data_IF_313017367465
#
_entry.id   IF_313017367465
#
_cell.length_a   1.000
_cell.length_b   1.000
_cell.length_c   1.000
_cell.angle_alpha   90.00
_cell.angle_beta   90.00
_cell.angle_gamma   90.00
#
_symmetry.space_group_name_H-M   'P 1'
#
loop_
_entity.id
_entity.type
_entity.pdbx_description
1 polymer ?
#
# COMPACT_ATOMS: atom_id res chain seq x y z
N UNK A 1 24.71 2.51 2.62
CA UNK A 1 24.69 3.58 3.15
C UNK A 1 24.72 4.72 1.49
N UNK A 2 24.67 4.43 0.67
CA UNK A 2 24.56 5.10 -0.80
C UNK A 2 23.09 4.80 -1.19
N UNK A 3 22.49 3.76 -0.68
CA UNK A 3 21.34 2.95 -1.50
C UNK A 3 19.51 3.98 -0.74
N UNK A 4 20.01 4.50 0.26
CA UNK A 4 18.62 5.11 0.51
C UNK A 4 18.55 6.72 -0.13
N UNK A 5 19.98 7.22 0.06
CA UNK A 5 20.06 8.60 -0.72
C UNK A 5 19.71 8.78 -2.10
N UNK A 6 20.34 7.76 -2.76
CA UNK A 6 20.17 7.28 -4.32
C UNK A 6 19.01 7.14 -4.31
N UNK A 7 18.62 6.61 -3.96
CA UNK A 7 16.60 6.36 -4.21
C UNK A 7 15.91 7.67 -3.98
N UNK A 8 16.38 8.28 -2.87
CA UNK A 8 15.54 9.47 -2.75
C UNK A 8 16.20 10.61 -4.08
N UNK A 9 17.34 10.79 -3.96
CA UNK A 9 18.07 11.66 -5.15
C UNK A 9 17.53 11.07 -6.62
N UNK A 10 17.42 10.01 -7.28
CA UNK A 10 17.50 9.44 -8.38
C UNK A 10 16.35 10.44 -8.99
N UNK A 11 16.21 9.91 -10.44
CA UNK A 11 14.74 10.48 -11.14
C UNK A 11 13.60 10.10 -10.70
N UNK A 12 12.42 10.52 -10.77
CA UNK A 12 11.59 9.80 -10.85
C UNK A 12 11.15 8.51 -11.95
N UNK A 13 10.48 8.18 -12.22
CA UNK A 13 10.41 6.98 -13.25
C UNK A 13 8.93 7.23 -14.20
N UNK A 14 8.81 7.18 -15.51
CA UNK A 14 8.22 7.59 -16.21
C UNK A 14 6.74 7.19 -15.64
N UNK A 15 5.80 8.01 -15.51
CA UNK A 15 4.45 7.75 -15.10
C UNK A 15 4.25 7.88 -13.30
N UNK A 16 5.63 8.24 -12.71
CA UNK A 16 5.69 8.05 -10.99
C UNK A 16 5.74 9.42 -10.77
N UNK A 17 4.95 9.39 -8.79
CA UNK A 17 5.04 11.04 -8.87
C UNK A 17 5.89 10.51 -7.73
N UNK A 18 6.76 10.99 -7.22
CA UNK A 18 7.65 10.54 -5.58
C UNK A 18 8.30 11.79 -4.72
N UNK A 19 8.41 11.56 -3.26
CA UNK A 19 8.95 12.09 -2.47
C UNK A 19 10.11 11.37 -1.41
N UNK A 20 10.87 12.21 -0.49
CA UNK A 20 11.08 11.29 0.59
C UNK A 20 10.68 12.59 1.37
N UNK A 21 10.13 11.69 2.51
CA UNK A 21 9.51 12.57 3.79
C UNK A 21 10.24 11.93 5.20
N UNK A 22 10.29 12.83 5.95
CA UNK A 22 11.25 12.67 7.30
C UNK A 22 9.93 12.28 8.35
N UNK A 23 8.44 12.95 7.82
CA UNK A 23 7.65 12.72 8.99
C UNK A 23 6.26 12.70 8.00
N UNK A 24 5.41 12.04 9.35
CA UNK A 24 3.99 11.61 9.17
C UNK A 24 3.17 12.74 8.34
N UNK A 25 3.31 13.95 9.00
CA UNK A 25 2.58 15.23 8.48
C UNK A 25 2.70 15.34 6.45
N UNK A 26 4.24 15.26 6.55
CA UNK A 26 5.02 15.51 5.44
C UNK A 26 4.38 14.21 4.18
N UNK A 27 4.01 13.44 4.72
CA UNK A 27 3.51 11.61 4.10
C UNK A 27 2.08 12.51 3.62
N UNK A 28 1.07 13.11 4.53
CA UNK A 28 0.25 13.57 4.57
C UNK A 28 -0.22 14.79 3.68
N UNK A 29 0.30 15.79 3.57
CA UNK A 29 1.04 16.45 2.30
C UNK A 29 0.72 16.46 1.10
N UNK A 30 2.01 15.82 1.00
CA UNK A 30 1.97 15.16 -0.33
C UNK A 30 0.85 14.42 -1.14
N UNK A 31 0.27 13.15 -0.14
CA UNK A 31 -1.13 12.60 -0.90
C UNK A 31 -2.03 13.33 -0.47
N UNK A 32 -2.32 15.01 0.16
CA UNK A 32 -3.70 15.65 0.10
C UNK A 32 -2.49 16.41 -1.38
N UNK A 33 -1.28 16.89 -1.60
CA UNK A 33 -1.01 17.59 -2.91
C UNK A 33 -1.26 16.35 -4.03
N UNK A 34 -1.63 15.60 -3.78
CA UNK A 34 -2.26 14.70 -5.50
C UNK A 34 -3.20 14.21 -5.34
N UNK A 35 -4.26 14.65 -4.57
CA UNK A 35 -5.62 13.79 -4.50
C UNK A 35 -6.65 14.89 -4.00
N UNK A 36 -5.99 15.83 -3.74
CA UNK A 36 -6.77 17.27 -3.75
C UNK A 36 -7.43 16.80 -2.02
N UNK A 37 -7.49 16.05 -1.59
CA UNK A 37 -8.33 15.54 -0.08
C UNK A 37 -7.26 15.11 1.24
N UNK A 38 -8.01 15.45 2.08
CA UNK A 38 -7.49 14.73 3.31
C UNK A 38 -8.31 13.64 3.98
N UNK A 39 -9.24 13.12 3.48
CA UNK A 39 -9.61 12.27 3.91
C UNK A 39 -9.39 10.62 3.06
N UNK A 40 -8.66 9.75 4.07
CA UNK A 40 -7.92 8.65 3.30
C UNK A 40 -8.39 7.88 3.96
N UNK A 41 -7.96 6.25 3.91
CA UNK A 41 -7.72 5.08 4.85
C UNK A 41 -6.36 4.73 4.71
N UNK A 42 -5.83 4.43 5.60
CA UNK A 42 -4.46 4.20 5.68
C UNK A 42 -4.61 2.52 5.63
N UNK A 43 -3.63 1.84 4.76
CA UNK A 43 -3.65 0.44 4.80
C UNK A 43 -2.49 -0.23 5.22
N UNK A 44 -2.16 -1.18 6.09
CA UNK A 44 -0.57 -1.65 6.50
C UNK A 44 -1.05 -3.12 6.75
N UNK A 45 -0.01 -3.90 6.50
CA UNK A 45 -0.14 -5.26 6.75
C UNK A 45 0.74 -5.95 7.96
N UNK A 46 0.92 -6.78 8.38
CA UNK A 46 1.39 -7.21 9.02
C UNK A 46 3.23 -6.75 9.65
N UNK A 47 3.38 -6.50 10.32
CA UNK A 47 5.13 -5.76 10.43
C UNK A 47 6.31 -6.74 10.30
N UNK A 48 5.84 -7.94 10.38
CA UNK A 48 6.71 -9.59 10.04
C UNK A 48 6.62 -9.38 8.52
N UNK A 49 7.73 -9.36 7.78
CA UNK A 49 8.56 -10.17 6.53
C UNK A 49 8.15 -11.89 7.00
N UNK A 50 7.07 -12.63 6.43
CA UNK A 50 7.21 -14.01 6.68
C UNK A 50 8.53 -14.35 5.93
N UNK A 51 9.06 -15.27 6.61
CA UNK A 51 10.00 -15.94 6.18
C UNK A 51 9.75 -17.77 5.45
N UNK A 52 10.33 -18.11 4.25
CA UNK A 52 9.93 -19.47 4.02
C UNK A 52 8.58 -19.14 2.87
N UNK A 53 8.21 -20.11 2.37
CA UNK A 53 7.13 -19.90 1.29
C UNK A 53 5.51 -19.84 1.98
N UNK A 54 4.65 -19.49 1.58
CA UNK A 54 3.37 -18.69 1.56
C UNK A 54 2.75 -18.96 1.28
N UNK A 55 1.55 -19.24 1.45
CA UNK A 55 0.13 -19.29 0.66
C UNK A 55 -0.53 -18.55 0.72
N UNK A 56 -1.49 -17.94 -0.04
CA UNK A 56 -2.57 -16.96 -0.27
C UNK A 56 -3.67 -17.68 -0.34
N UNK A 57 -4.34 -17.15 0.77
CA UNK A 57 -5.79 -17.82 1.60
C UNK A 57 -6.74 -17.20 1.20
N UNK A 58 -6.69 -15.65 1.32
CA UNK A 58 -7.58 -14.70 0.61
C UNK A 58 -7.11 -13.56 -0.22
N UNK A 59 -7.95 -13.27 -0.88
CA UNK A 59 -7.43 -11.64 -1.84
C UNK A 59 -8.38 -11.14 -1.89
N UNK A 60 -8.66 -9.69 -1.50
CA UNK A 60 -9.49 -8.30 -1.65
C UNK A 60 -8.77 -7.18 -2.14
N UNK A 61 -9.24 -6.80 -3.56
CA UNK A 61 -9.31 -5.73 -4.12
C UNK A 61 -9.48 -4.44 -3.21
N UNK A 62 -8.98 -3.24 -2.65
CA UNK A 62 -9.31 -2.20 -2.02
C UNK A 62 -9.16 -1.14 -2.65
N UNK A 63 -9.10 -1.02 -3.83
CA UNK A 63 -9.57 0.39 -4.83
C UNK A 63 -10.17 0.25 -5.75
N UNK A 64 -11.03 1.08 -6.18
CA UNK A 64 -12.10 0.95 -7.18
C UNK A 64 -11.38 1.37 -8.81
N UNK A 65 -11.90 0.61 -9.95
CA UNK A 65 -11.22 0.69 -11.49
C UNK A 65 -11.45 2.51 -11.60
N UNK A 66 -10.56 3.24 -12.08
CA UNK A 66 -10.64 4.61 -12.62
C UNK A 66 -10.20 5.64 -12.03
N UNK A 67 -10.19 5.43 -10.47
CA UNK A 67 -10.28 6.62 -9.43
C UNK A 67 -8.68 6.11 -8.45
N UNK A 68 -8.31 4.78 -9.08
CA UNK A 68 -6.84 4.31 -7.89
C UNK A 68 -5.89 5.59 -7.77
N UNK A 69 -5.87 6.34 -6.71
CA UNK A 69 -4.92 7.47 -6.16
C UNK A 69 -4.27 7.06 -5.06
N UNK A 70 -3.65 5.36 -5.04
CA UNK A 70 -2.76 5.04 -3.88
C UNK A 70 -2.02 5.75 -3.84
N UNK A 71 -1.68 6.32 -2.16
CA UNK A 71 0.04 6.56 -2.65
C UNK A 71 0.98 5.97 -1.17
N UNK A 72 1.72 4.57 -1.62
CA UNK A 72 2.56 3.98 -0.65
C UNK A 72 3.78 4.93 -0.43
N UNK A 73 4.14 4.66 1.01
CA UNK A 73 5.38 5.49 1.70
C UNK A 73 6.09 4.29 2.32
N UNK A 74 7.09 3.95 2.25
CA UNK A 74 8.63 2.87 2.36
C UNK A 74 9.33 3.80 3.41
N UNK A 75 9.08 2.69 4.69
CA UNK A 75 10.46 3.28 5.46
C UNK A 75 11.80 3.15 4.64
N UNK A 76 12.62 3.52 4.51
CA UNK A 76 13.96 3.52 4.02
C UNK A 76 15.00 3.82 5.14
N UNK A 77 15.19 3.11 6.58
CA UNK A 77 15.95 3.64 7.27
C UNK A 77 16.93 3.55 7.31
N UNK A 78 18.07 4.86 6.73
CA UNK A 78 19.46 5.30 7.43
C UNK A 78 19.55 6.47 6.93
N UNK A 79 20.59 7.46 7.80
CA UNK A 79 20.59 7.25 9.21
C UNK A 79 19.85 7.92 10.39
N UNK A 80 18.86 8.38 9.86
CA UNK A 80 17.63 8.73 9.97
C UNK A 80 16.39 8.71 9.61
N UNK A 81 15.50 8.75 10.11
CA UNK A 81 14.10 7.90 9.62
C UNK A 81 13.75 8.77 8.35
N UNK A 82 13.45 7.97 7.17
CA UNK A 82 13.11 8.65 5.91
C UNK A 82 11.95 7.90 4.93
N UNK A 83 10.86 8.59 4.91
CA UNK A 83 10.19 7.39 3.89
C UNK A 83 10.22 7.68 2.98
N UNK A 84 10.10 6.71 1.57
CA UNK A 84 9.94 6.90 -0.06
C UNK A 84 9.10 7.14 0.08
N UNK A 85 7.96 8.21 -0.21
CA UNK A 85 6.74 8.31 -0.95
C UNK A 85 6.48 7.99 -2.08
N UNK A 86 5.29 7.45 -2.74
CA UNK A 86 5.18 7.19 -4.47
C UNK A 86 4.14 6.72 -5.06
N UNK A 87 3.67 7.85 -5.86
CA UNK A 87 2.48 7.32 -6.24
C UNK A 87 2.78 7.15 -8.13
N UNK A 88 1.86 6.43 -8.65
CA UNK A 88 1.69 5.68 -9.56
C UNK A 88 0.36 5.83 -10.23
N UNK A 89 -0.35 6.32 -11.10
CA UNK A 89 -1.51 6.33 -11.71
C UNK A 89 -2.05 4.75 -11.96
N UNK A 90 -3.32 4.41 -11.43
CA UNK A 90 -3.74 3.12 -11.66
C UNK A 90 -2.79 1.88 -11.30
N UNK A 91 -2.83 1.80 -9.53
CA UNK A 91 -1.96 1.31 -8.95
C UNK A 91 -3.52 0.51 -8.21
N UNK A 92 -3.44 -0.75 -8.03
CA UNK A 92 -4.43 -1.42 -7.60
C UNK A 92 -3.78 -2.21 -6.05
N UNK A 93 -4.66 -1.69 -4.95
CA UNK A 93 -4.45 -2.17 -3.81
C UNK A 93 -5.07 -3.25 -3.12
N UNK A 94 -4.36 -4.30 -3.02
CA UNK A 94 -4.61 -5.60 -2.33
C UNK A 94 -4.96 -6.01 -0.46
N UNK A 95 -5.90 -6.07 0.19
CA UNK A 95 -5.86 -6.89 1.39
C UNK A 95 -5.88 -8.31 0.96
N UNK A 96 -4.46 -8.93 1.80
CA UNK A 96 -4.18 -10.71 1.13
C UNK A 96 -4.02 -11.46 2.52
N UNK A 97 -4.64 -11.91 2.61
CA UNK A 97 -4.57 -13.49 4.00
C UNK A 97 -3.50 -13.69 3.77
N UNK A 98 -2.40 -14.34 4.10
CA UNK A 98 -1.14 -15.35 3.82
C UNK A 98 -1.08 -16.72 5.02
N UNK A 99 -1.23 -17.56 4.64
CA UNK A 99 -0.41 -18.73 5.68
C UNK A 99 0.90 -18.78 5.50
N UNK A 100 1.56 -18.91 6.48
CA UNK A 100 3.29 -19.69 6.69
C UNK A 100 3.50 -20.64 6.48
N UNK A 101 3.47 -21.64 5.30
CA UNK A 101 3.66 -22.95 4.92
C UNK A 101 4.53 -24.06 6.43
N UNK A 102 5.54 -23.12 7.03
CA UNK A 102 6.31 -23.98 8.05
C UNK A 102 5.93 -23.66 9.53
N UNK A 103 4.80 -22.58 9.56
CA UNK A 103 4.62 -22.08 11.21
C UNK A 103 2.82 -22.45 11.04
N UNK A 104 2.30 -22.46 10.32
CA UNK A 104 0.44 -22.84 9.91
C UNK A 104 0.27 -21.04 10.31
N UNK A 105 1.19 -20.25 10.60
CA UNK A 105 0.61 -18.68 10.68
C UNK A 105 -0.01 -17.98 9.82
N UNK A 106 -1.45 -17.50 9.70
CA UNK A 106 -1.80 -16.29 9.18
C UNK A 106 -1.25 -15.14 9.35
N UNK A 107 -1.02 -14.55 8.67
CA UNK A 107 -0.75 -12.73 8.47
C UNK A 107 -1.87 -12.15 7.82
N UNK A 108 -1.80 -10.89 7.80
CA UNK A 108 -2.17 -9.88 6.86
C UNK A 108 -1.36 -9.25 6.16
N UNK A 109 -1.26 -9.33 4.90
CA UNK A 109 -0.51 -8.49 4.07
C UNK A 109 -0.99 -7.56 2.94
N UNK A 110 -0.86 -6.80 2.83
CA UNK A 110 -1.00 -5.48 1.33
C UNK A 110 0.03 -5.84 0.49
N UNK A 111 -0.97 -5.56 -0.73
CA UNK A 111 -0.33 -5.62 -1.83
C UNK A 111 -0.41 -4.84 -2.87
N UNK A 112 0.56 -3.89 -3.41
CA UNK A 112 0.76 -3.25 -4.33
C UNK A 112 0.80 -3.61 -6.03
N UNK A 113 -0.24 -2.99 -6.62
CA UNK A 113 -0.18 -3.81 -8.28
C UNK A 113 -0.39 -2.66 -9.08
N UNK A 114 0.96 -2.48 -9.95
CA UNK A 114 1.27 -1.11 -10.78
C UNK A 114 0.84 -1.75 -12.21
N UNK A 115 -0.13 -1.01 -13.38
CA UNK A 115 0.14 -0.72 -14.07
C UNK A 115 1.35 -0.99 -15.05
N UNK A 116 1.88 -1.66 -16.02
CA UNK A 116 3.45 -1.54 -16.74
C UNK A 116 3.66 -0.56 -17.28
N UNK A 117 3.77 0.71 -16.75
CA UNK A 117 4.81 1.56 -16.72
C UNK A 117 6.43 1.31 -17.34
N UNK A 118 7.11 1.54 -17.73
CA UNK A 118 8.59 0.95 -18.40
C UNK A 118 9.32 0.84 -17.13
N UNK A 119 9.13 0.29 -16.18
CA UNK A 119 9.89 0.38 -14.84
C UNK A 119 10.88 -0.58 -15.28
N UNK A 120 12.34 -0.15 -15.10
CA UNK A 120 13.84 -1.13 -14.87
C UNK A 120 13.44 -1.75 -13.81
N UNK A 121 13.03 -3.45 -14.16
CA UNK A 121 12.66 -4.26 -13.20
C UNK A 121 13.49 -5.07 -12.39
N UNK A 122 15.22 -4.68 -12.55
CA UNK A 122 16.38 -5.18 -12.17
C UNK A 122 16.13 -5.28 -10.61
N UNK A 123 15.64 -3.89 -10.17
CA UNK A 123 15.91 -3.85 -8.97
C UNK A 123 15.19 -3.96 -8.07
N UNK A 124 14.27 -4.50 -7.99
CA UNK A 124 13.35 -4.94 -7.30
C UNK A 124 12.71 -6.38 -6.93
N UNK A 125 13.25 -7.30 -7.10
CA UNK A 125 13.02 -8.93 -7.12
C UNK A 125 11.53 -9.26 -6.82
N UNK A 126 10.56 -8.78 -7.73
CA UNK A 126 9.32 -8.93 -7.60
C UNK A 126 8.77 -9.96 -8.28
N UNK A 127 8.03 -10.70 -7.72
CA UNK A 127 7.02 -11.82 -8.69
C UNK A 127 6.32 -11.45 -9.81
N UNK A 128 6.22 -12.32 -10.85
CA UNK A 128 5.77 -11.64 -12.16
C UNK A 128 4.42 -12.36 -11.79
N UNK A 129 3.02 -11.49 -11.25
CA UNK A 129 1.84 -12.41 -11.58
C UNK A 129 1.00 -11.62 -12.45
N UNK A 130 0.44 -12.25 -13.61
CA UNK A 130 -0.42 -12.04 -14.23
C UNK A 130 -0.28 -10.67 -15.15
N UNK A 131 -0.31 -11.51 -16.73
CA UNK A 131 -0.33 -10.40 -17.63
C UNK A 131 -0.52 -8.57 -17.63
N UNK A 132 0.31 -7.72 -17.47
CA UNK A 132 -0.07 -6.29 -17.57
C UNK A 132 0.18 -5.22 -16.10
N UNK A 133 0.52 -5.87 -15.16
CA UNK A 133 0.80 -5.40 -13.57
C UNK A 133 1.94 -6.03 -13.12
N UNK A 134 2.81 -4.98 -12.17
CA UNK A 134 3.85 -5.32 -11.56
C UNK A 134 3.21 -5.44 -10.40
N UNK A 135 3.45 -6.55 -9.21
CA UNK A 135 2.89 -6.19 -7.85
C UNK A 135 4.31 -6.36 -6.63
N UNK A 136 3.83 -5.58 -5.72
CA UNK A 136 4.97 -6.25 -4.59
C UNK A 136 3.79 -5.80 -3.75
N UNK A 137 4.79 -6.39 -2.68
CA UNK A 137 4.19 -6.10 -1.66
C UNK A 137 4.76 -5.05 -0.07
N UNK A 138 3.90 -4.90 0.48
CA UNK A 138 3.87 -3.73 1.78
C UNK A 138 4.27 -4.46 2.82
N UNK A 139 5.11 -4.75 3.48
CA UNK A 139 5.32 -5.00 4.88
C UNK A 139 6.23 -4.28 5.50
N UNK A 140 6.44 -4.45 6.97
CA UNK A 140 7.04 -3.33 7.98
C UNK A 140 5.89 -1.93 8.24
N UNK A 141 6.64 -1.01 8.35
CA UNK A 141 6.42 0.34 8.47
C UNK A 141 5.72 1.04 6.85
N UNK A 142 5.53 -0.23 6.02
CA UNK A 142 5.21 0.64 4.86
C UNK A 142 3.56 0.88 4.95
N UNK A 143 2.85 2.36 4.50
CA UNK A 143 1.72 2.15 4.56
C UNK A 143 1.40 2.75 3.34
N UNK A 144 -0.15 2.58 3.22
CA UNK A 144 -0.60 2.54 1.76
C UNK A 144 -1.81 3.66 1.98
N UNK A 145 -1.66 4.80 1.68
CA UNK A 145 -3.05 6.07 1.85
C UNK A 145 -3.85 5.41 0.67
N UNK A 146 -4.97 5.48 0.85
CA UNK A 146 -6.05 5.31 -0.08
C UNK A 146 -7.35 6.34 0.07
N UNK A 147 -7.55 7.13 -0.90
CA UNK A 147 -8.81 8.15 -0.45
C UNK A 147 -10.20 7.65 -0.35
N UNK A 148 -10.91 7.66 0.56
CA UNK A 148 -12.08 7.20 0.85
C UNK A 148 -13.04 7.09 -0.09
N UNK A 149 -13.45 7.90 -1.35
CA UNK A 149 -13.69 7.58 -2.37
C UNK A 149 -13.21 6.61 -3.12
N UNK A 150 -12.20 6.19 -3.09
CA UNK A 150 -11.65 5.12 -4.14
C UNK A 150 -11.94 3.56 -3.42
N UNK A 151 -11.90 3.60 -2.29
CA UNK A 151 -11.92 2.39 -1.36
C UNK A 151 -13.45 1.93 -1.98
N UNK A 152 -13.07 0.25 -2.39
CA UNK A 152 -14.25 -0.52 -2.61
C UNK A 152 -15.08 -0.96 -1.33
N UNK A 153 -15.93 0.05 -0.77
CA UNK A 153 -16.91 -0.56 0.33
C UNK A 153 -17.63 -1.49 -0.20
N UNK A 154 -17.38 -3.17 0.74
CA UNK A 154 -18.48 -4.00 0.75
C UNK A 154 -19.75 -3.49 1.32
N UNK A 155 -20.61 -3.57 0.55
CA UNK A 155 -22.02 -3.58 0.80
C UNK A 155 -22.13 -5.17 1.65
N UNK A 156 -22.02 -4.42 3.46
CA UNK A 156 -22.63 -5.08 4.78
C UNK A 156 -23.92 -4.68 4.48
N UNK A 157 -24.91 -5.60 4.21
CA UNK A 157 -25.97 -5.46 4.81
C UNK A 157 -25.50 -5.18 6.53
N UNK A 158 -26.22 -3.80 6.68
CA UNK A 158 -26.01 -3.60 7.81
C UNK A 158 -27.29 -3.72 8.49
N UNK A 159 -27.81 -5.23 9.14
CA UNK A 159 -29.12 -5.44 9.62
C UNK A 159 -28.63 -4.31 11.20
N UNK A 160 -30.07 -3.37 11.22
CA UNK A 160 -29.93 -1.96 11.99
C UNK A 160 -30.22 -3.24 13.89
N UNK A 161 -29.20 -3.16 14.12
CA UNK A 161 -28.81 -3.29 15.97
C UNK A 161 -29.76 -1.84 16.17
N UNK A 162 -30.98 -1.32 15.90
CA UNK A 162 -31.49 -0.61 16.91
C UNK A 162 -31.41 -1.02 18.86
N UNK A 163 -30.12 0.32 19.12
CA UNK A 163 -30.08 0.14 20.66
C UNK A 163 -31.43 1.19 21.26
N UNK A 164 -32.37 0.37 21.66
CA UNK A 164 -33.35 0.91 22.25
C UNK A 164 -32.87 1.81 23.55
N UNK A 165 -32.69 3.27 23.40
CA UNK A 165 -32.55 3.72 24.94
C UNK A 165 -33.91 3.66 25.80
N UNK A 166 -33.62 3.10 26.80
CA UNK A 166 -34.82 3.06 28.01
C UNK A 166 -34.19 3.79 29.14
N UNK A 167 -35.15 4.57 28.82
CA UNK A 167 -34.71 6.02 30.14
C UNK A 167 -35.66 5.58 31.66
N UNK A 168 -35.17 5.15 32.50
CA UNK A 168 -35.47 5.07 33.80
C UNK A 168 -35.49 6.74 34.05
#
# INVERSE_FOLDING_TARGET
MNDTLELCNHSSMEGETRTCVATFEDMLAFAMSLTGSYNFSILAGDVLQPQGIVKVLDLQEMTNEGQSASIACHNAMFPFQVFYCHYIRGTKVFNVTLEIETTNEIIMAIASCHPRVRIPLEEFHVPKIQNELLCHWNFGDNIVWVPQQSILTQSSHTDSFLISQTTS
#
